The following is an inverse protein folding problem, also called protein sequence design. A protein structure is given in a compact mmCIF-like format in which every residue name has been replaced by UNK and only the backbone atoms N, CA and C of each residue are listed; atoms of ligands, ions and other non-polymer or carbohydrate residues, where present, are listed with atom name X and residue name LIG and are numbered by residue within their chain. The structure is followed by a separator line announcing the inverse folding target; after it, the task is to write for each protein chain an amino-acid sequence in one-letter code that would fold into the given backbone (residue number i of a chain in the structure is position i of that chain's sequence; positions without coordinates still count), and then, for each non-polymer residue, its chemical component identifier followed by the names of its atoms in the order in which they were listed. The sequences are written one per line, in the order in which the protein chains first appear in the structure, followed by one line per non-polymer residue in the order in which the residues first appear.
data_IF_483098135436
#
_entry.id   IF_483098135436
#
_cell.length_a   1.000
_cell.length_b   1.000
_cell.length_c   1.000
_cell.angle_alpha   90.00
_cell.angle_beta   90.00
_cell.angle_gamma   90.00
#
_symmetry.space_group_name_H-M   'P 1'
#
loop_
_entity.id
_entity.type
_entity.pdbx_description
1 polymer ?
#
# COMPACT_ATOMS: atom_id res chain seq x y z
N UNK A 1 -19.18 2.58 4.32
CA UNK A 1 -18.37 3.23 5.01
C UNK A 1 -17.66 4.74 4.56
N UNK A 2 -17.94 4.78 2.81
CA UNK A 2 -17.36 6.10 1.91
C UNK A 2 -18.68 6.87 2.40
N UNK A 3 -19.80 6.89 2.72
CA UNK A 3 -21.34 7.83 2.92
C UNK A 3 -20.86 8.40 4.39
N UNK A 4 -20.27 8.22 5.17
CA UNK A 4 -19.82 8.34 6.56
C UNK A 4 -19.17 9.99 6.14
N UNK A 5 -17.47 9.48 5.37
CA UNK A 5 -17.02 9.88 4.95
C UNK A 5 -16.89 11.74 4.16
N UNK A 6 -18.19 11.18 3.08
CA UNK A 6 -18.65 12.08 2.23
C UNK A 6 -20.09 12.87 3.36
N UNK A 7 -20.09 12.55 4.22
CA UNK A 7 -21.19 13.85 5.11
C UNK A 7 -19.98 14.49 5.95
N UNK A 8 -19.09 13.77 6.41
CA UNK A 8 -18.22 14.87 6.91
C UNK A 8 -17.33 15.86 6.37
N UNK A 9 -17.28 15.49 5.34
CA UNK A 9 -16.49 16.58 3.72
C UNK A 9 -17.17 17.62 3.60
N UNK A 10 -18.77 17.08 3.76
CA UNK A 10 -20.05 18.70 3.51
C UNK A 10 -20.27 19.36 4.69
N UNK A 11 -20.06 18.72 6.05
CA UNK A 11 -20.51 18.89 7.12
C UNK A 11 -19.75 19.93 7.85
N UNK A 12 -17.83 20.29 7.63
CA UNK A 12 -17.04 20.36 8.09
C UNK A 12 -16.73 21.29 7.35
N UNK A 13 -16.69 21.27 6.53
CA UNK A 13 -16.33 22.53 5.61
C UNK A 13 -14.50 22.79 5.32
N UNK A 14 -13.42 21.50 5.90
CA UNK A 14 -12.32 22.37 6.07
C UNK A 14 -11.64 20.89 6.42
N UNK A 15 -11.68 19.62 5.84
CA UNK A 15 -10.65 18.67 6.00
C UNK A 15 -10.26 18.48 4.76
N UNK A 16 -9.22 18.99 4.77
CA UNK A 16 -7.72 19.49 3.34
C UNK A 16 -7.73 17.93 2.38
N UNK A 17 -8.67 18.74 1.58
CA UNK A 17 -9.04 17.70 0.60
C UNK A 17 -8.11 16.34 -0.55
N UNK A 18 -6.59 17.49 0.00
CA UNK A 18 -5.56 17.03 -0.91
C UNK A 18 -4.97 16.05 0.04
N UNK A 19 -4.90 16.23 1.21
CA UNK A 19 -4.16 15.43 2.37
C UNK A 19 -5.34 13.70 2.48
N UNK A 20 -6.50 13.90 1.87
CA UNK A 20 -7.65 12.87 1.84
C UNK A 20 -7.01 11.82 0.69
N UNK A 21 -6.68 12.69 -0.50
CA UNK A 21 -6.51 12.14 -1.67
C UNK A 21 -4.90 11.23 -1.82
N UNK A 22 -4.17 11.68 -1.00
CA UNK A 22 -2.69 11.58 -0.51
C UNK A 22 -2.72 9.94 0.30
N UNK A 23 -3.78 10.50 1.64
CA UNK A 23 -3.85 8.92 2.21
C UNK A 23 -4.61 7.53 1.14
N UNK A 24 -5.16 8.12 0.73
CA UNK A 24 -5.81 6.84 -0.12
C UNK A 24 -5.03 6.58 -1.08
N UNK A 25 -4.53 7.44 -2.54
CA UNK A 25 -3.57 7.18 -3.17
C UNK A 25 -2.29 6.18 -2.28
N UNK A 26 -2.09 6.57 -0.97
CA UNK A 26 -0.63 5.55 -0.37
C UNK A 26 -1.49 4.10 -0.07
N UNK A 27 -2.52 4.02 0.74
CA UNK A 27 -2.72 2.92 1.41
C UNK A 27 -3.24 2.23 0.18
N UNK A 28 -3.59 2.43 -1.70
CA UNK A 28 -3.93 2.18 -2.84
C UNK A 28 -2.64 1.56 -2.70
N UNK A 29 -1.49 2.12 -2.76
CA UNK A 29 -0.08 1.69 -3.18
C UNK A 29 0.03 0.11 -2.43
N UNK A 30 0.44 0.44 -0.92
CA UNK A 30 0.72 -0.54 0.00
C UNK A 30 -0.79 -1.50 -0.16
N UNK A 31 -1.31 -1.60 -0.36
CA UNK A 31 -2.53 -2.86 -0.93
C UNK A 31 -2.24 -3.42 -2.47
N UNK A 32 -1.60 -2.80 -3.10
CA UNK A 32 -0.81 -3.68 -4.63
C UNK A 32 0.21 -4.26 -3.75
N UNK A 33 0.91 -3.73 -3.52
CA UNK A 33 2.13 -4.69 -2.93
C UNK A 33 2.31 -5.82 -2.15
N UNK A 34 0.96 -5.72 -0.92
CA UNK A 34 0.39 -6.79 -0.11
C UNK A 34 -0.36 -7.29 -0.95
N UNK A 35 -0.52 -7.00 -2.14
CA UNK A 35 -1.20 -8.06 -3.13
C UNK A 35 -0.65 -9.22 -3.79
N UNK A 36 0.51 -8.59 -4.57
CA UNK A 36 1.62 -8.64 -5.24
C UNK A 36 2.62 -10.03 -4.47
N UNK A 37 2.86 -9.40 -2.77
CA UNK A 37 3.62 -10.46 -1.86
C UNK A 37 2.58 -12.07 -1.67
N UNK A 38 1.32 -11.72 -1.72
CA UNK A 38 0.40 -12.67 -1.76
C UNK A 38 0.38 -14.18 -2.98
N UNK A 39 0.40 -12.74 -4.31
CA UNK A 39 0.56 -13.86 -5.46
C UNK A 39 1.96 -14.88 -5.39
N UNK A 40 3.04 -14.05 -5.15
CA UNK A 40 4.55 -14.69 -4.83
C UNK A 40 4.25 -15.41 -3.98
N UNK A 41 4.13 -15.40 -2.86
CA UNK A 41 3.82 -16.96 -1.87
C UNK A 41 2.69 -18.03 -2.20
N UNK A 42 2.13 -17.37 -3.12
CA UNK A 42 0.69 -18.39 -3.38
C UNK A 42 1.65 -19.75 -4.52
N UNK A 43 2.16 -18.45 -5.37
CA UNK A 43 3.00 -19.36 -6.50
C UNK A 43 3.38 -20.12 -6.06
N UNK A 44 4.90 -19.85 -5.27
CA UNK A 44 5.67 -20.95 -4.64
C UNK A 44 5.17 -21.98 -3.78
N UNK A 45 4.36 -21.64 -3.09
CA UNK A 45 3.36 -23.30 -2.53
C UNK A 45 2.88 -23.98 -3.76
N UNK A 46 2.11 -23.30 -4.97
CA UNK A 46 1.93 -24.29 -5.83
C UNK A 46 3.20 -24.70 -7.13
N UNK A 47 4.02 -24.29 -6.88
CA UNK A 47 5.39 -24.83 -7.74
C UNK A 47 6.35 -25.94 -6.72
N UNK A 48 5.95 -25.50 -5.34
CA UNK A 48 6.24 -26.47 -4.00
C UNK A 48 8.23 -25.94 -4.19
N UNK A 49 8.92 -24.90 -5.01
CA UNK A 49 9.78 -24.92 -4.93
C UNK A 49 9.50 -22.82 -5.11
N UNK A 50 11.32 -22.84 -3.89
CA UNK A 50 11.27 -21.15 -3.59
C UNK A 50 12.56 -21.00 -4.06
N UNK A 51 12.67 -20.57 -4.95
CA UNK A 51 13.81 -20.44 -6.04
C UNK A 51 14.91 -19.29 -5.64
N UNK A 52 16.46 -18.71 -5.57
CA UNK A 52 16.88 -17.57 -5.78
C UNK A 52 16.41 -16.49 -5.78
N UNK A 53 15.87 -16.64 -7.22
CA UNK A 53 15.13 -15.68 -8.48
C UNK A 53 13.90 -15.14 -7.69
N UNK A 54 12.94 -16.05 -7.32
CA UNK A 54 11.93 -15.61 -6.49
C UNK A 54 12.39 -14.82 -5.22
N UNK A 55 13.34 -15.73 -4.15
CA UNK A 55 13.67 -14.72 -2.93
C UNK A 55 14.42 -13.11 -3.37
N UNK A 56 14.73 -13.02 -4.31
CA UNK A 56 15.52 -11.82 -4.96
C UNK A 56 14.24 -10.91 -4.91
N UNK A 57 13.21 -11.32 -6.37
CA UNK A 57 12.27 -10.47 -6.52
C UNK A 57 11.30 -10.05 -5.36
N UNK A 58 11.28 -11.00 -4.14
CA UNK A 58 10.26 -10.67 -2.90
C UNK A 58 10.77 -9.67 -1.86
N UNK A 59 12.35 -9.66 -1.80
CA UNK A 59 13.23 -9.00 -1.45
C UNK A 59 12.70 -7.23 -1.62
N UNK A 60 12.93 -6.89 -3.56
CA UNK A 60 13.25 -5.81 -4.22
C UNK A 60 11.47 -5.48 -3.80
N UNK A 61 10.47 -6.16 -3.55
CA UNK A 61 8.93 -5.49 -3.55
C UNK A 61 9.13 -5.11 -2.52
N UNK A 62 9.51 -5.66 -1.40
CA UNK A 62 9.38 -5.11 -0.12
C UNK A 62 10.29 -4.35 0.13
N UNK A 63 11.67 -3.63 -0.50
CA UNK A 63 12.11 -2.82 -0.39
C UNK A 63 11.25 -1.71 -0.88
N UNK A 64 10.70 -1.59 -2.00
CA UNK A 64 9.70 -0.87 -2.34
C UNK A 64 8.25 -0.55 -1.76
N UNK A 65 7.89 -1.19 -0.81
CA UNK A 65 7.18 -0.92 0.40
C UNK A 65 7.74 0.17 1.27
N UNK A 66 8.45 -0.55 1.76
CA UNK A 66 9.72 -0.08 3.10
C UNK A 66 10.11 1.81 2.25
N UNK A 67 10.35 1.52 1.57
CA UNK A 67 10.48 3.41 0.73
C UNK A 67 9.36 4.25 0.67
N UNK A 68 8.28 3.52 0.03
CA UNK A 68 7.18 4.39 -0.16
C UNK A 68 6.49 4.35 1.70
N UNK A 69 7.11 3.58 2.34
CA UNK A 69 6.47 3.81 4.25
C UNK A 69 7.01 5.08 4.54
N UNK A 70 8.51 5.22 4.44
CA UNK A 70 9.43 6.10 4.35
C UNK A 70 9.02 7.45 3.94
N UNK A 71 8.29 7.25 2.98
CA UNK A 71 7.84 9.06 1.97
C UNK A 71 6.82 9.10 3.09
N UNK A 72 6.18 8.73 3.36
CA UNK A 72 4.56 8.53 4.11
C UNK A 72 5.12 9.14 5.24
N UNK A 73 6.18 8.94 6.20
CA UNK A 73 6.55 9.06 7.37
C UNK A 73 6.99 10.82 7.37
N UNK A 74 7.55 10.75 6.21
CA UNK A 74 8.41 12.21 6.50
C UNK A 74 7.24 13.11 5.67
N UNK A 75 6.10 12.89 4.90
CA UNK A 75 5.40 13.57 4.80
C UNK A 75 4.09 14.02 5.70
N UNK A 76 4.38 13.29 6.77
CA UNK A 76 3.27 13.62 8.12
C UNK A 76 3.95 14.11 9.41
N UNK A 77 5.35 14.37 9.01
CA UNK A 77 5.61 15.35 9.93
C UNK A 77 5.79 16.81 9.53
#
# INVERSE_FOLDING_TARGET
NESKYVRELIIHGGVDATHAEDRRNLIRQVSGIATNINQMAKHCNEIGWFGSTDARRMKEALDAVLELLKELIERWR
#
